data_IF_177371481686
#
_entry.id   IF_177371481686
#
_cell.length_a   1.000
_cell.length_b   1.000
_cell.length_c   1.000
_cell.angle_alpha   90.00
_cell.angle_beta   90.00
_cell.angle_gamma   90.00
#
_symmetry.space_group_name_H-M   'P 1'
#
loop_
_entity.id
_entity.type
_entity.pdbx_description
1 polymer ?
#
# COMPACT_ATOMS: atom_id res chain seq x y z
N UNK A 1 -37.73 41.80 74.09
CA UNK A 1 -37.79 40.32 74.46
C UNK A 1 -38.08 39.62 73.68
N UNK A 2 -37.05 39.03 72.94
CA UNK A 2 -35.83 38.55 72.58
C UNK A 2 -35.55 37.36 72.09
N UNK A 3 -34.64 37.20 71.32
CA UNK A 3 -33.94 35.68 70.30
C UNK A 3 -35.27 35.29 69.84
N UNK A 4 -34.86 34.25 68.28
CA UNK A 4 -33.49 33.98 68.19
C UNK A 4 -33.46 33.72 66.69
N UNK A 5 -32.98 34.62 66.05
CA UNK A 5 -32.57 34.41 64.10
C UNK A 5 -31.73 33.21 64.36
N UNK A 6 -32.05 32.19 63.15
CA UNK A 6 -31.41 31.78 62.34
C UNK A 6 -31.42 32.19 60.79
N UNK A 7 -30.28 33.01 60.54
CA UNK A 7 -29.67 33.38 58.94
C UNK A 7 -28.87 32.40 58.87
N UNK A 8 -29.54 30.97 58.08
CA UNK A 8 -28.45 30.23 56.98
C UNK A 8 -28.09 31.17 55.70
N UNK A 9 -26.48 31.20 56.07
CA UNK A 9 -25.77 31.75 55.13
C UNK A 9 -25.70 31.82 53.82
N UNK A 10 -26.21 32.31 52.76
CA UNK A 10 -26.38 32.76 51.32
C UNK A 10 -25.62 32.77 50.81
N UNK A 11 -24.00 31.07 50.53
CA UNK A 11 -23.28 31.52 49.79
C UNK A 11 -22.67 29.83 49.61
N UNK A 12 -22.91 29.13 48.52
CA UNK A 12 -22.20 27.66 48.12
C UNK A 12 -20.90 28.30 48.24
N UNK A 13 -20.42 27.75 48.73
CA UNK A 13 -18.04 28.03 49.28
C UNK A 13 -17.97 27.43 47.83
N UNK A 14 -16.98 28.48 47.46
CA UNK A 14 -15.93 28.50 46.67
C UNK A 14 -15.72 26.90 46.18
N UNK A 15 -15.98 27.16 44.91
CA UNK A 15 -15.00 26.34 44.02
C UNK A 15 -14.74 27.25 43.06
N UNK A 16 -13.37 27.44 43.30
CA UNK A 16 -12.11 28.20 42.73
C UNK A 16 -12.16 27.72 41.36
N UNK A 17 -12.21 28.88 40.54
CA UNK A 17 -12.14 28.35 39.21
C UNK A 17 -10.94 27.65 38.55
N UNK A 18 -9.93 27.83 39.29
CA UNK A 18 -8.16 26.88 39.53
C UNK A 18 -8.61 25.65 39.54
N UNK A 19 -9.33 24.92 40.32
CA UNK A 19 -9.86 23.55 40.58
C UNK A 19 -10.27 22.65 39.66
N UNK A 20 -11.12 23.75 38.96
CA UNK A 20 -11.82 23.04 37.73
C UNK A 20 -11.08 23.29 36.59
N UNK A 21 -9.93 23.92 36.21
CA UNK A 21 -9.19 23.93 35.26
C UNK A 21 -7.53 22.99 35.28
N UNK A 22 -7.44 22.71 36.44
CA UNK A 22 -6.32 21.58 36.91
C UNK A 22 -7.19 20.32 36.61
N UNK A 23 -8.69 20.07 37.19
CA UNK A 23 -9.23 18.73 36.43
C UNK A 23 -9.37 18.68 35.01
N UNK A 24 -9.77 19.64 34.43
CA UNK A 24 -9.82 19.58 33.11
C UNK A 24 -9.01 19.14 32.15
N UNK A 25 -7.41 20.11 32.53
CA UNK A 25 -5.98 19.81 32.31
C UNK A 25 -5.44 18.36 32.61
N UNK A 26 -6.32 17.71 33.48
CA UNK A 26 -5.54 16.04 34.20
C UNK A 26 -6.58 15.57 33.22
N UNK A 27 -7.50 16.01 32.67
CA UNK A 27 -8.84 15.16 31.99
C UNK A 27 -8.13 15.15 30.66
N UNK A 28 -7.89 16.00 29.84
CA UNK A 28 -7.16 16.59 28.94
C UNK A 28 -5.51 15.69 28.79
N UNK A 29 -4.68 15.75 29.66
CA UNK A 29 -3.76 14.81 29.37
C UNK A 29 -3.82 13.70 29.56
N UNK A 30 -4.73 12.95 29.86
CA UNK A 30 -4.99 11.41 30.33
C UNK A 30 -5.49 10.84 29.04
N UNK A 31 -6.84 12.19 28.51
CA UNK A 31 -7.12 11.88 27.29
C UNK A 31 -6.22 11.52 26.14
N UNK A 32 -5.14 12.46 25.60
CA UNK A 32 -4.47 12.76 24.91
C UNK A 32 -3.03 11.77 25.05
N UNK A 33 -2.86 11.31 26.36
CA UNK A 33 -1.82 9.71 26.88
C UNK A 33 -2.78 8.23 26.33
N UNK A 34 -4.15 8.56 26.45
CA UNK A 34 -4.73 7.76 25.96
C UNK A 34 -4.85 7.27 24.69
N UNK A 35 -4.93 8.85 23.62
CA UNK A 35 -4.88 8.53 22.28
C UNK A 35 -3.76 8.48 21.53
N UNK A 36 -2.70 9.22 22.48
CA UNK A 36 -1.53 8.54 22.09
C UNK A 36 -1.03 7.28 22.08
N UNK A 37 -1.15 6.45 23.19
CA UNK A 37 -1.10 5.33 23.67
C UNK A 37 -2.00 4.01 22.53
N UNK A 38 -3.09 4.73 22.22
CA UNK A 38 -3.95 4.15 21.11
C UNK A 38 -3.23 4.35 19.76
N UNK A 39 -2.71 5.02 19.06
CA UNK A 39 -2.24 5.33 18.59
C UNK A 39 -1.11 4.41 17.95
N UNK A 40 -0.10 4.66 18.74
CA UNK A 40 0.88 3.68 19.18
C UNK A 40 0.63 2.29 18.50
N UNK A 41 -0.43 1.96 19.75
CA UNK A 41 -0.65 0.44 19.10
C UNK A 41 -1.23 0.05 18.12
N UNK A 42 -1.84 1.15 17.09
CA UNK A 42 -2.08 0.85 15.90
C UNK A 42 -0.83 1.01 14.38
N UNK A 43 -0.14 1.84 15.07
CA UNK A 43 1.28 1.62 14.35
C UNK A 43 1.97 0.17 14.73
N UNK A 44 2.10 -0.35 15.70
CA UNK A 44 2.47 -1.52 16.01
C UNK A 44 1.50 -2.69 15.35
N UNK A 45 0.39 -2.60 14.71
CA UNK A 45 -0.36 -3.72 14.20
C UNK A 45 -0.26 -3.31 12.85
N UNK A 46 0.21 -2.45 12.41
CA UNK A 46 0.35 -2.04 10.91
C UNK A 46 1.76 -2.91 10.69
N UNK A 47 2.53 -2.08 11.54
CA UNK A 47 3.71 -3.11 11.80
C UNK A 47 4.05 -4.61 11.74
N UNK A 48 3.55 -5.52 12.38
CA UNK A 48 2.85 -6.45 12.51
C UNK A 48 2.50 -6.99 11.24
N UNK A 49 1.16 -6.70 10.58
CA UNK A 49 0.67 -6.58 9.92
C UNK A 49 1.59 -6.88 8.55
N UNK A 50 2.45 -6.21 8.21
CA UNK A 50 3.23 -5.90 7.38
C UNK A 50 4.37 -6.90 7.41
N UNK A 51 4.86 -7.43 8.87
CA UNK A 51 5.97 -8.29 8.86
C UNK A 51 5.38 -9.90 8.42
N UNK A 52 4.18 -9.98 9.04
CA UNK A 52 3.57 -11.16 8.67
C UNK A 52 3.31 -11.26 7.16
N UNK A 53 2.84 -10.59 6.55
CA UNK A 53 2.85 -10.24 4.81
C UNK A 53 4.02 -10.54 4.21
N UNK A 54 5.11 -10.21 4.40
CA UNK A 54 6.11 -10.10 4.33
C UNK A 54 6.76 -11.94 4.27
N UNK A 55 5.82 -12.50 5.31
CA UNK A 55 6.57 -14.27 5.50
C UNK A 55 5.47 -15.04 4.93
N UNK A 56 4.26 -14.60 4.27
CA UNK A 56 3.25 -14.97 3.62
C UNK A 56 2.25 -15.60 4.15
N UNK A 57 2.59 -14.80 6.10
CA UNK A 57 1.65 -15.76 7.05
C UNK A 57 0.69 -14.86 7.01
N UNK A 58 -0.72 -15.29 5.99
CA UNK A 58 -1.77 -14.28 5.70
C UNK A 58 -2.75 -14.53 7.01
N UNK A 59 -2.81 -15.35 7.59
CA UNK A 59 -3.84 -16.06 8.89
C UNK A 59 -3.76 -14.76 10.13
N UNK A 60 -2.53 -14.26 10.40
CA UNK A 60 -1.77 -13.60 11.18
C UNK A 60 -1.44 -11.72 10.31
N UNK A 61 -1.59 -11.80 9.22
CA UNK A 61 -1.65 -10.71 8.64
C UNK A 61 -3.14 -10.34 8.37
N UNK A 62 -4.53 -11.23 8.20
CA UNK A 62 -5.68 -11.00 8.37
C UNK A 62 -5.98 -10.97 9.95
N UNK A 63 -5.69 -11.46 10.96
CA UNK A 63 -5.84 -10.86 12.52
C UNK A 63 -5.60 -9.37 12.77
N UNK A 64 -4.56 -8.53 12.22
CA UNK A 64 -3.82 -7.72 12.71
C UNK A 64 -4.36 -6.42 11.37
N UNK A 65 -5.08 -7.12 10.83
CA UNK A 65 -5.87 -5.96 9.81
C UNK A 65 -7.20 -5.74 10.39
N UNK A 66 -8.22 -7.18 10.81
CA UNK A 66 -8.93 -7.00 11.82
C UNK A 66 -9.05 -6.16 12.53
N UNK A 67 -8.41 -5.93 13.74
CA UNK A 67 -8.10 -5.31 14.28
C UNK A 67 -7.77 -3.65 14.34
N UNK A 68 -7.16 -3.58 13.02
CA UNK A 68 -6.83 -2.18 12.41
C UNK A 68 -8.41 -1.96 11.97
N UNK A 69 -8.99 -2.20 11.34
CA UNK A 69 -10.15 -2.34 11.26
C UNK A 69 -11.55 -1.68 11.75
N UNK A 70 -11.32 -2.43 12.85
CA UNK A 70 -12.28 -2.02 13.93
C UNK A 70 -11.89 -0.92 14.61
N UNK A 71 -10.56 -0.79 15.05
CA UNK A 71 -10.35 0.75 16.09
C UNK A 71 -9.36 1.38 15.43
N UNK A 72 -9.15 1.42 14.55
CA UNK A 72 -8.54 2.47 13.02
C UNK A 72 -9.63 3.94 12.76
N UNK A 73 -9.58 5.31 12.41
CA UNK A 73 -10.52 5.90 11.73
C UNK A 73 -10.27 6.19 10.82
N UNK A 74 -8.47 6.26 10.80
CA UNK A 74 -7.41 6.95 9.23
C UNK A 74 -8.05 6.71 8.23
N UNK A 75 -8.20 5.37 7.92
CA UNK A 75 -8.52 4.51 6.26
C UNK A 75 -9.28 3.36 6.54
N UNK A 76 -10.41 3.67 6.64
CA UNK A 76 -11.26 2.10 7.14
C UNK A 76 -11.33 1.42 6.34
N UNK A 77 -11.93 1.85 4.63
CA UNK A 77 -11.87 1.33 3.47
C UNK A 77 -10.84 0.58 3.41
N UNK A 78 -9.38 1.10 3.80
CA UNK A 78 -7.84 0.50 3.11
C UNK A 78 -7.70 -0.81 4.05
N UNK A 79 -8.54 -0.80 5.59
CA UNK A 79 -8.03 -1.53 6.50
C UNK A 79 -9.20 -2.58 5.80
N UNK A 80 -10.10 -2.56 5.18
CA UNK A 80 -11.41 -3.63 5.48
C UNK A 80 -10.84 -4.32 3.85
N UNK A 81 -10.41 -3.51 2.97
CA UNK A 81 -9.79 -3.98 1.75
C UNK A 81 -8.82 -5.13 2.39
N UNK A 82 -7.79 -4.63 3.27
CA UNK A 82 -6.46 -5.51 3.36
C UNK A 82 -6.96 -7.10 4.07
N UNK A 83 -8.04 -6.58 4.90
CA UNK A 83 -8.59 -7.75 5.57
C UNK A 83 -8.96 -8.55 4.45
N UNK A 84 -9.63 -8.14 3.27
CA UNK A 84 -10.48 -9.00 2.44
C UNK A 84 -9.37 -9.37 1.51
N UNK A 85 -8.15 -8.77 1.34
CA UNK A 85 -7.22 -9.40 0.43
C UNK A 85 -6.20 -9.95 1.25
N UNK A 86 -6.07 -10.25 2.71
CA UNK A 86 -5.36 -11.24 3.28
C UNK A 86 -6.11 -12.67 3.48
N UNK A 87 -7.47 -12.87 3.99
CA UNK A 87 -8.38 -13.62 3.77
C UNK A 87 -8.52 -14.41 2.11
N UNK A 88 -8.58 -13.56 1.44
CA UNK A 88 -8.52 -14.24 -0.31
C UNK A 88 -7.19 -14.96 -0.63
N UNK A 89 -6.28 -15.23 0.10
CA UNK A 89 -4.83 -15.90 0.27
C UNK A 89 -4.87 -17.01 0.92
N UNK A 90 -5.72 -17.38 1.69
CA UNK A 90 -6.36 -18.58 2.59
C UNK A 90 -6.24 -19.50 1.30
N UNK A 91 -6.25 -20.80 1.97
CA UNK A 91 -6.69 -22.05 1.43
C UNK A 91 -7.91 -22.84 1.42
N UNK A 92 -8.20 -23.21 0.49
CA UNK A 92 -9.96 -23.55 0.83
C UNK A 92 -10.43 -23.87 1.99
N UNK A 93 -9.42 -24.96 2.42
CA UNK A 93 -9.58 -25.73 4.20
C UNK A 93 -9.15 -24.77 5.24
N UNK A 94 -8.77 -24.13 4.86
CA UNK A 94 -8.16 -23.11 5.99
C UNK A 94 -8.94 -22.26 7.32
N UNK A 95 -9.39 -22.66 8.32
CA UNK A 95 -10.02 -22.20 9.51
C UNK A 95 -10.08 -20.40 8.52
N UNK A 96 -11.63 -20.08 8.97
CA UNK A 96 -11.38 -18.38 9.13
C UNK A 96 -11.77 -17.98 10.72
N UNK A 97 -11.29 -17.44 11.43
CA UNK A 97 -11.37 -16.97 12.78
C UNK A 97 -12.39 -16.30 13.32
N UNK A 98 -13.05 -16.00 12.40
CA UNK A 98 -13.61 -14.39 12.37
C UNK A 98 -15.01 -14.91 11.81
N UNK A 99 -15.29 -15.81 10.98
CA UNK A 99 -16.07 -16.10 9.91
C UNK A 99 -17.10 -15.34 8.47
N UNK A 100 -16.09 -14.59 8.53
CA UNK A 100 -16.03 -13.38 7.10
C UNK A 100 -15.95 -14.15 5.89
N UNK A 101 -17.01 -13.05 4.91
CA UNK A 101 -16.50 -13.40 3.68
C UNK A 101 -15.70 -12.28 2.93
N UNK A 102 -14.73 -12.96 2.23
CA UNK A 102 -13.98 -12.16 1.39
C UNK A 102 -14.65 -11.46 0.39
N UNK A 103 -15.48 -11.98 -0.19
CA UNK A 103 -16.12 -11.09 -1.22
C UNK A 103 -17.25 -9.89 -0.93
N UNK A 104 -17.92 -10.35 0.40
CA UNK A 104 -18.94 -9.47 1.34
C UNK A 104 -17.74 -8.52 1.95
N UNK A 105 -16.70 -8.70 2.25
CA UNK A 105 -15.71 -7.21 2.84
C UNK A 105 -15.47 -6.79 1.73
N UNK A 106 -14.85 -7.13 0.24
CA UNK A 106 -15.05 -6.42 -0.95
C UNK A 106 -15.60 -5.41 -1.06
N UNK A 107 -17.36 -5.83 -1.34
CA UNK A 107 -18.52 -5.23 -1.69
C UNK A 107 -18.91 -4.00 -0.90
N UNK A 108 -18.21 -4.49 0.54
CA UNK A 108 -18.42 -3.14 1.81
C UNK A 108 -17.23 -1.76 1.43
N UNK A 109 -15.90 -2.19 0.73
CA UNK A 109 -14.90 -1.25 0.67
C UNK A 109 -15.53 0.08 -0.12
N UNK A 110 -16.70 0.45 -1.25
CA UNK A 110 -16.59 1.36 -1.48
C UNK A 110 -17.19 2.50 -0.36
N UNK A 111 -18.61 1.67 0.44
CA UNK A 111 -19.19 2.46 1.15
C UNK A 111 -18.59 2.72 2.55
N UNK A 112 -17.29 2.78 2.66
CA UNK A 112 -16.54 3.05 3.59
C UNK A 112 -15.43 4.15 3.38
N UNK A 113 -15.61 4.74 2.01
CA UNK A 113 -14.42 6.00 1.68
C UNK A 113 -15.15 7.19 2.69
N UNK A 114 -13.42 7.58 3.13
CA UNK A 114 -13.40 8.59 3.97
C UNK A 114 -13.30 10.21 2.83
N UNK A 115 -14.13 11.29 3.14
CA UNK A 115 -13.71 12.59 2.86
C UNK A 115 -13.15 13.34 3.57
N UNK A 116 -11.56 14.03 3.49
CA UNK A 116 -11.03 14.76 3.85
C UNK A 116 -10.66 15.63 2.69
N UNK A 117 -11.07 17.08 3.41
CA UNK A 117 -11.36 18.72 2.98
C UNK A 117 -12.14 17.89 1.71
N UNK A 118 -12.66 17.38 1.44
CA UNK A 118 -13.70 16.94 -0.19
C UNK A 118 -13.06 16.14 -0.77
N UNK A 119 -11.35 15.59 -0.59
CA UNK A 119 -11.12 14.53 -1.43
C UNK A 119 -10.88 13.24 -0.36
N UNK A 120 -10.86 11.94 -1.20
CA UNK A 120 -10.36 10.93 -0.42
C UNK A 120 -9.11 10.59 -0.94
N UNK A 121 -8.20 9.46 -0.05
CA UNK A 121 -7.11 9.54 0.27
C UNK A 121 -7.09 8.43 -1.07
N UNK A 122 -5.55 8.43 -1.82
CA UNK A 122 -5.57 8.07 -2.72
C UNK A 122 -5.53 5.73 -2.60
N UNK A 123 -4.71 5.92 -1.59
CA UNK A 123 -5.01 4.17 -1.41
C UNK A 123 -6.02 3.98 -1.36
N UNK A 124 -7.50 4.75 -0.25
CA UNK A 124 -8.89 4.56 -0.24
C UNK A 124 -9.16 4.57 -2.08
N UNK A 125 -9.02 5.02 -2.93
CA UNK A 125 -9.75 5.28 -4.31
C UNK A 125 -9.03 3.65 -4.78
N UNK A 126 -7.64 3.27 -4.59
CA UNK A 126 -7.05 2.19 -5.18
C UNK A 126 -7.89 1.26 -4.73
N UNK A 127 -8.28 0.57 -3.44
CA UNK A 127 -8.96 0.09 -2.69
C UNK A 127 -10.20 0.08 -3.48
N UNK A 128 -11.20 0.76 -3.75
CA UNK A 128 -12.46 1.22 -3.96
C UNK A 128 -12.40 0.76 -5.59
N UNK A 129 -11.62 1.32 -6.44
CA UNK A 129 -11.21 1.03 -7.72
C UNK A 129 -11.14 -0.91 -8.14
N UNK A 130 -10.36 -1.59 -7.46
CA UNK A 130 -10.08 -2.90 -7.33
C UNK A 130 -11.05 -3.64 -7.10
N UNK A 131 -11.73 -3.30 -5.31
CA UNK A 131 -13.03 -4.25 -4.93
C UNK A 131 -14.19 -3.70 -5.97
N UNK A 132 -14.54 -3.02 -6.84
CA UNK A 132 -15.80 -2.55 -7.99
C UNK A 132 -16.10 -4.17 -9.01
N UNK A 133 -14.91 -5.25 -8.83
CA UNK A 133 -15.22 -6.12 -9.53
C UNK A 133 -15.83 -7.33 -9.00
N UNK A 134 -16.35 -6.69 -7.49
CA UNK A 134 -17.21 -7.95 -6.38
C UNK A 134 -18.48 -6.80 -6.50
N UNK A 135 -18.73 -6.30 -7.33
CA UNK A 135 -20.35 -5.59 -6.99
C UNK A 135 -20.94 -6.60 -7.90
N UNK A 136 -20.34 -7.41 -8.95
CA UNK A 136 -20.85 -8.02 -9.29
C UNK A 136 -22.14 -9.56 -9.03
N UNK A 137 -23.00 -9.84 -9.14
CA UNK A 137 -23.41 -11.01 -8.75
C UNK A 137 -22.47 -12.58 -8.85
N UNK A 138 -21.64 -12.72 -9.52
CA UNK A 138 -20.44 -13.71 -10.01
C UNK A 138 -19.27 -12.48 -10.05
N UNK A 139 -18.74 -12.40 -8.72
CA UNK A 139 -17.18 -11.69 -9.15
C UNK A 139 -15.98 -12.75 -9.56
N UNK A 140 -15.01 -11.67 -10.18
CA UNK A 140 -14.41 -12.81 -10.60
C UNK A 140 -13.35 -12.31 -9.26
N UNK A 141 -12.34 -12.88 -8.99
CA UNK A 141 -11.28 -12.66 -7.75
C UNK A 141 -9.92 -12.05 -8.56
N UNK A 142 -9.67 -10.99 -7.25
CA UNK A 142 -8.04 -10.30 -7.37
C UNK A 142 -7.33 -11.32 -7.72
N UNK A 143 -6.14 -11.67 -8.36
CA UNK A 143 -4.97 -12.38 -8.46
C UNK A 143 -4.24 -12.07 -7.00
N UNK A 144 -3.56 -12.52 -6.15
CA UNK A 144 -2.64 -11.81 -5.00
C UNK A 144 -2.99 -10.24 -4.49
N UNK A 145 -4.21 -10.20 -4.21
CA UNK A 145 -4.36 -8.57 -3.79
C UNK A 145 -3.27 -8.07 -2.57
N UNK A 146 -2.98 -9.14 -1.66
CA UNK A 146 -2.07 -8.66 -1.03
C UNK A 146 -0.37 -8.03 -1.36
N UNK A 147 -0.38 -8.54 -2.37
CA UNK A 147 1.17 -8.42 -2.99
C UNK A 147 0.95 -7.54 -3.72
N UNK A 148 -0.24 -7.42 -4.27
CA UNK A 148 -0.69 -6.20 -5.37
C UNK A 148 -0.49 -4.57 -3.79
N UNK A 149 -1.15 -4.63 -3.01
CA UNK A 149 -0.61 -3.80 -1.87
C UNK A 149 0.55 -3.73 -1.62
N UNK A 150 1.21 -4.59 -1.25
CA UNK A 150 2.83 -4.53 -0.96
C UNK A 150 3.46 -4.10 -1.74
N UNK A 151 3.49 -3.93 -3.28
CA UNK A 151 3.96 -3.27 -4.23
C UNK A 151 3.02 -1.69 -3.73
N UNK A 152 2.33 -1.64 -3.64
CA UNK A 152 1.76 -0.15 -3.20
C UNK A 152 2.39 0.42 -2.15
N UNK A 153 2.65 -0.10 -0.93
CA UNK A 153 3.56 0.54 0.17
C UNK A 153 4.68 -0.34 0.54
N UNK A 154 5.67 0.05 -0.91
CA UNK A 154 7.16 -0.58 -1.01
C UNK A 154 7.65 -1.50 -0.92
N UNK A 155 6.99 -2.41 -0.11
CA UNK A 155 7.33 -4.07 0.77
C UNK A 155 8.63 -4.72 -0.10
N UNK A 156 8.77 -4.28 -1.17
CA UNK A 156 9.35 -5.48 -2.20
C UNK A 156 10.88 -4.85 -1.54
N UNK A 157 10.85 -3.68 -2.07
CA UNK A 157 12.01 -2.92 -1.25
C UNK A 157 12.73 -3.22 0.46
N UNK A 158 11.80 -3.34 0.98
CA UNK A 158 12.25 -4.47 2.14
C UNK A 158 12.54 -5.35 2.36
N UNK A 159 12.14 -6.42 1.18
CA UNK A 159 12.36 -7.69 1.67
C UNK A 159 13.35 -8.17 0.68
N UNK A 160 14.05 -7.25 0.01
CA UNK A 160 14.97 -7.30 -1.44
C UNK A 160 16.22 -7.77 -0.68
N UNK A 161 16.68 -7.45 0.48
CA UNK A 161 17.77 -7.50 1.03
C UNK A 161 17.65 -8.51 1.61
N UNK A 162 16.79 -9.77 1.71
CA UNK A 162 16.47 -10.83 2.26
C UNK A 162 15.59 -12.16 1.18
N UNK A 163 16.54 -12.92 0.66
CA UNK A 163 16.76 -13.58 -0.72
C UNK A 163 15.65 -14.45 0.30
N UNK A 164 15.20 -15.00 1.10
CA UNK A 164 14.27 -16.02 1.69
C UNK A 164 13.10 -15.82 1.70
N UNK A 165 12.86 -14.64 1.96
CA UNK A 165 11.71 -14.21 2.00
C UNK A 165 10.70 -13.69 0.89
N UNK A 166 12.21 -13.09 -0.31
CA UNK A 166 11.90 -13.00 -1.75
C UNK A 166 11.33 -13.86 -2.74
N UNK A 167 11.90 -15.07 -2.57
CA UNK A 167 11.77 -16.35 -3.10
C UNK A 167 10.82 -16.81 -2.66
N UNK A 168 10.23 -16.81 -1.66
CA UNK A 168 8.85 -17.48 -0.79
C UNK A 168 7.76 -16.05 -1.07
N UNK A 169 7.99 -15.01 -1.66
CA UNK A 169 6.69 -14.25 -2.37
C UNK A 169 7.00 -14.91 -3.98
N UNK A 170 7.53 -15.11 -4.42
CA UNK A 170 7.94 -15.78 -5.98
C UNK A 170 7.68 -16.24 -6.05
N UNK A 171 7.76 -17.53 -5.13
CA UNK A 171 6.90 -18.97 -5.07
C UNK A 171 5.33 -18.97 -5.18
N UNK A 172 4.50 -17.75 -4.38
CA UNK A 172 3.34 -17.72 -4.85
C UNK A 172 2.72 -16.92 -5.75
N UNK A 173 3.64 -15.77 -6.10
CA UNK A 173 3.33 -15.61 -7.72
C UNK A 173 3.53 -15.95 -8.32
N UNK A 174 4.39 -17.02 -8.68
CA UNK A 174 4.70 -17.97 -9.98
C UNK A 174 3.69 -19.35 -9.96
N UNK A 175 2.79 -19.27 -8.70
CA UNK A 175 1.87 -20.33 -8.45
C UNK A 175 0.34 -19.80 -9.44
N UNK A 176 0.04 -18.27 -8.76
CA UNK A 176 -0.92 -17.24 -9.27
C UNK A 176 -0.50 -16.92 -10.94
N UNK A 177 0.36 -17.05 -11.52
CA UNK A 177 0.66 -16.78 -12.66
C UNK A 177 0.05 -18.37 -13.33
N UNK A 178 0.93 -19.59 -12.90
CA UNK A 178 0.06 -20.79 -13.49
C UNK A 178 -1.15 -20.90 -13.28
N UNK A 179 -1.68 -20.26 -12.04
CA UNK A 179 -3.48 -20.36 -12.13
C UNK A 179 -4.23 -19.49 -13.14
N UNK A 180 -3.23 -18.24 -13.38
CA UNK A 180 -4.33 -17.66 -14.07
C UNK A 180 -4.17 -18.02 -15.98
N UNK A 181 -2.82 -18.18 -16.19
CA UNK A 181 -2.38 -18.90 -17.66
C UNK A 181 -3.47 -20.49 -18.03
N UNK A 182 -3.83 -20.91 -16.49
CA UNK A 182 -4.70 -22.40 -16.68
C UNK A 182 -6.40 -22.31 -17.02
N UNK A 183 -6.65 -20.56 -16.43
CA UNK A 183 -7.91 -20.64 -15.71
C UNK A 183 -8.62 -19.94 -17.06
N UNK A 184 -10.11 -19.89 -17.64
CA UNK A 184 -10.43 -19.47 -18.27
C UNK A 184 -10.40 -17.87 -18.27
N UNK A 185 -9.97 -17.54 -20.06
CA UNK A 185 -9.85 -16.04 -20.61
C UNK A 185 -11.18 -15.21 -19.72
N UNK A 186 -10.68 -13.97 -19.01
CA UNK A 186 -11.91 -12.92 -18.65
C UNK A 186 -11.31 -11.78 -19.39
N UNK A 187 -12.68 -10.49 -18.75
CA UNK A 187 -12.60 -9.26 -18.90
C UNK A 187 -11.43 -8.64 -18.36
N UNK A 188 -10.97 -9.05 -17.42
CA UNK A 188 -9.75 -8.87 -16.67
C UNK A 188 -8.43 -9.68 -16.95
N UNK A 189 -8.33 -10.58 -17.58
CA UNK A 189 -7.05 -11.75 -18.12
C UNK A 189 -5.72 -10.57 -18.30
N UNK A 190 -5.74 -10.12 -19.21
CA UNK A 190 -4.61 -9.27 -19.50
C UNK A 190 -4.06 -8.32 -18.45
N UNK A 191 -4.95 -7.84 -17.21
CA UNK A 191 -4.99 -6.84 -16.23
C UNK A 191 -3.91 -7.89 -15.41
N UNK A 192 -4.76 -8.63 -15.19
CA UNK A 192 -4.40 -9.48 -14.02
C UNK A 192 -3.06 -10.26 -14.42
N UNK A 193 -2.95 -10.90 -15.43
CA UNK A 193 -1.61 -11.01 -16.10
C UNK A 193 -0.64 -10.08 -15.89
N UNK A 194 -0.61 -9.05 -16.12
CA UNK A 194 0.06 -7.26 -16.39
C UNK A 194 0.82 -7.36 -14.72
N UNK A 195 -0.25 -7.54 -14.18
CA UNK A 195 0.13 -7.22 -12.62
C UNK A 195 0.91 -8.55 -12.15
N UNK A 196 0.38 -9.96 -12.19
CA UNK A 196 1.57 -10.87 -11.99
C UNK A 196 3.32 -10.65 -12.26
N UNK A 197 2.98 -10.23 -13.47
CA UNK A 197 4.63 -9.82 -14.44
C UNK A 197 4.98 -8.78 -13.66
N UNK A 198 4.70 -7.53 -13.11
CA UNK A 198 4.75 -6.82 -12.39
C UNK A 198 5.67 -7.11 -11.39
N UNK A 199 5.33 -8.09 -10.43
CA UNK A 199 4.94 -8.27 -9.14
C UNK A 199 6.31 -9.39 -9.41
N UNK A 200 6.59 -9.90 -10.47
CA UNK A 200 7.37 -11.36 -10.35
C UNK A 200 8.49 -10.50 -10.74
N UNK A 201 8.53 -9.46 -11.60
CA UNK A 201 9.89 -8.57 -11.90
C UNK A 201 10.53 -7.77 -11.11
N UNK A 202 9.52 -7.42 -10.05
CA UNK A 202 10.00 -7.30 -8.77
C UNK A 202 11.09 -7.97 -7.72
N UNK A 203 10.16 -9.29 -7.62
CA UNK A 203 11.36 -10.47 -7.02
C UNK A 203 12.43 -10.95 -7.61
N UNK A 204 12.04 -11.35 -9.40
CA UNK A 204 13.57 -11.56 -10.15
C UNK A 204 14.54 -10.38 -10.02
N UNK A 205 14.33 -9.17 -9.61
CA UNK A 205 15.27 -8.39 -9.67
C UNK A 205 16.11 -8.24 -8.62
N UNK A 206 15.34 -8.32 -7.66
CA UNK A 206 15.90 -8.40 -6.26
C UNK A 206 16.94 -9.50 -5.82
N UNK A 207 16.46 -10.72 -6.28
CA UNK A 207 17.10 -11.77 -6.42
C UNK A 207 18.46 -11.90 -8.21
N UNK A 208 18.65 -10.81 -8.43
CA UNK A 208 19.84 -10.89 -9.58
C UNK A 208 19.06 -11.42 -11.02
N UNK A 209 18.02 -11.71 -10.66
CA UNK A 209 17.76 -12.16 -11.83
C UNK A 209 17.53 -11.78 -13.02
N UNK A 210 18.02 -10.20 -13.67
CA UNK A 210 18.28 -9.08 -14.04
C UNK A 210 17.33 -9.53 -15.33
N UNK A 211 18.11 -10.37 -16.47
CA UNK A 211 17.18 -10.69 -17.75
C UNK A 211 16.05 -10.63 -17.56
N UNK A 212 15.23 -11.83 -16.93
CA UNK A 212 14.37 -12.34 -16.55
C UNK A 212 12.83 -11.09 -15.92
N UNK A 213 13.67 -10.59 -14.75
CA UNK A 213 12.93 -9.29 -14.33
C UNK A 213 12.65 -8.35 -15.89
N UNK A 214 13.37 -8.15 -16.93
CA UNK A 214 13.53 -6.87 -17.48
C UNK A 214 12.15 -7.31 -18.38
N UNK A 215 12.14 -9.28 -19.17
CA UNK A 215 11.60 -9.82 -19.68
C UNK A 215 10.24 -9.55 -19.33
N UNK A 216 9.86 -9.26 -17.66
CA UNK A 216 8.61 -9.44 -17.60
C UNK A 216 8.20 -7.93 -17.41
N UNK A 217 8.90 -7.14 -17.25
CA UNK A 217 8.74 -5.63 -17.22
C UNK A 217 8.04 -5.09 -18.16
N UNK A 218 9.01 -6.00 -19.97
CA UNK A 218 8.65 -5.26 -21.04
C UNK A 218 7.14 -5.61 -21.73
N UNK A 219 6.91 -7.29 -21.11
CA UNK A 219 6.02 -7.57 -21.82
C UNK A 219 4.82 -6.50 -21.33
N UNK A 220 4.68 -6.07 -20.15
CA UNK A 220 3.61 -5.42 -19.68
C UNK A 220 3.84 -4.27 -20.65
N UNK A 221 4.48 -3.53 -21.44
CA UNK A 221 4.50 -2.53 -21.88
C UNK A 221 4.08 -3.10 -23.48
N UNK A 222 4.11 -4.49 -24.06
CA UNK A 222 3.70 -4.89 -25.20
C UNK A 222 2.27 -4.74 -25.14
N UNK A 223 1.96 -5.44 -23.76
CA UNK A 223 0.61 -5.44 -23.50
C UNK A 223 -0.76 -4.17 -23.64
N UNK A 224 0.11 -2.96 -23.44
CA UNK A 224 -0.60 -1.60 -23.10
C UNK A 224 -2.13 -1.36 -23.37
N UNK A 225 -2.25 -1.82 -25.10
CA UNK A 225 -3.54 -0.66 -25.70
C UNK A 225 -4.59 -2.16 -25.02
N UNK A 226 -4.27 -3.12 -24.40
CA UNK A 226 -4.89 -4.19 -24.40
C UNK A 226 -5.44 -4.33 -22.82
N UNK A 227 -4.65 -3.77 -22.18
CA UNK A 227 -4.74 -3.25 -20.88
C UNK A 227 -6.39 -2.39 -20.37
N UNK A 228 -7.41 -2.90 -19.56
CA UNK A 228 -8.48 -2.32 -19.44
C UNK A 228 -8.77 -1.21 -18.70
N UNK A 229 -8.75 -1.41 -17.24
CA UNK A 229 -8.57 -1.07 -15.79
C UNK A 229 -7.57 -0.44 -15.49
N UNK A 230 -6.80 -0.97 -15.15
CA UNK A 230 -5.33 -1.11 -14.10
C UNK A 230 -4.12 -0.65 -15.14
N UNK A 231 -4.57 0.70 -15.70
CA UNK A 231 -3.86 1.63 -16.33
C UNK A 231 -2.23 2.21 -15.82
N UNK A 232 -2.19 2.06 -14.38
CA UNK A 232 -1.20 2.33 -13.66
C UNK A 232 -0.11 1.33 -14.04
N UNK A 233 -0.42 0.30 -14.30
CA UNK A 233 0.92 -0.81 -14.64
C UNK A 233 1.87 -0.31 -15.39
N UNK A 234 1.30 0.29 -17.06
CA UNK A 234 2.51 0.48 -17.54
C UNK A 234 3.59 1.70 -17.10
N UNK A 235 3.02 2.93 -16.92
CA UNK A 235 3.89 3.83 -15.82
C UNK A 235 5.03 3.41 -14.85
N UNK A 236 4.01 2.31 -14.19
CA UNK A 236 5.00 1.86 -12.76
C UNK A 236 6.39 0.47 -13.65
N UNK A 237 5.95 -0.40 -14.61
CA UNK A 237 6.57 -1.42 -15.37
C UNK A 237 7.54 -0.66 -15.83
N UNK A 238 7.96 0.84 -16.65
CA UNK A 238 8.64 1.97 -17.01
C UNK A 238 9.74 2.05 -16.04
N UNK A 239 8.74 2.51 -14.74
CA UNK A 239 9.47 2.76 -13.98
C UNK A 239 10.75 2.41 -12.98
N UNK A 240 9.88 1.21 -12.84
CA UNK A 240 10.93 -0.54 -12.26
C UNK A 240 12.07 -0.75 -13.42
N UNK A 241 11.51 -0.82 -14.51
CA UNK A 241 12.47 -0.60 -16.27
C UNK A 241 13.96 -0.10 -16.38
N UNK A 242 13.51 0.95 -16.00
CA UNK A 242 14.40 2.37 -15.64
C UNK A 242 15.11 2.23 -14.27
N UNK A 243 14.74 1.96 -13.46
CA UNK A 243 15.14 1.39 -11.94
C UNK A 243 16.40 0.57 -12.34
N UNK A 244 15.72 -0.94 -12.66
CA UNK A 244 16.91 -1.83 -13.28
C UNK A 244 18.02 -1.38 -14.33
N UNK A 245 17.73 -0.11 -15.00
CA UNK A 245 18.87 -0.10 -16.20
C UNK A 245 19.60 0.53 -15.47
N UNK A 246 19.19 1.47 -14.25
CA UNK A 246 20.19 2.40 -13.81
C UNK A 246 21.05 1.72 -12.86
N UNK A 247 20.62 0.18 -12.11
CA UNK A 247 21.41 -0.59 -11.41
C UNK A 247 22.54 -1.70 -12.64
N UNK A 248 22.13 -1.15 -13.90
CA UNK A 248 23.17 -1.87 -15.21
C UNK A 248 24.28 -0.97 -15.48
N UNK A 249 24.15 0.15 -14.64
CA UNK A 249 24.49 1.62 -14.74
C UNK A 249 24.08 2.41 -16.50
N UNK A 250 23.28 2.06 -16.80
CA UNK A 250 22.40 2.18 -18.57
C UNK A 250 21.87 3.76 -18.03
N UNK A 251 22.03 4.55 -18.14
CA UNK A 251 21.60 5.62 -17.54
C UNK A 251 20.62 6.27 -18.29
N UNK A 252 21.30 6.44 -19.23
CA UNK A 252 20.39 7.19 -20.54
C UNK A 252 19.28 6.59 -21.18
N UNK A 253 19.41 5.47 -21.24
CA UNK A 253 18.31 4.44 -21.40
C UNK A 253 16.97 4.49 -20.20
N UNK A 254 17.47 4.62 -19.05
CA UNK A 254 16.71 3.99 -18.20
C UNK A 254 15.94 6.15 -17.87
N UNK A 255 16.76 7.36 -17.82
CA UNK A 255 16.04 8.27 -18.62
C UNK A 255 14.73 8.16 -19.08
N UNK A 256 14.84 7.99 -20.80
CA UNK A 256 14.17 7.84 -21.79
C UNK A 256 13.19 7.09 -20.81
N UNK A 257 12.82 6.22 -20.85
CA UNK A 257 12.07 5.20 -19.83
C UNK A 257 11.30 6.23 -18.56
N UNK A 258 11.84 6.56 -18.10
CA UNK A 258 10.93 8.07 -16.84
C UNK A 258 10.55 8.77 -17.68
N UNK A 259 11.06 9.62 -18.64
CA UNK A 259 10.54 10.37 -19.51
C UNK A 259 9.03 10.07 -20.10
N UNK A 260 9.10 9.10 -20.67
CA UNK A 260 7.99 8.22 -20.81
C UNK A 260 7.16 7.88 -20.35
N UNK A 261 7.26 7.83 -18.99
CA UNK A 261 6.29 7.28 -18.06
C UNK A 261 5.72 8.30 -17.04
N UNK A 262 6.73 9.43 -17.39
CA UNK A 262 5.96 10.69 -16.76
C UNK A 262 4.66 11.39 -17.75
N UNK A 263 5.30 11.63 -19.09
CA UNK A 263 4.41 12.31 -20.25
C UNK A 263 3.67 11.93 -21.30
N UNK A 264 3.42 10.40 -21.09
CA UNK A 264 2.59 9.65 -21.73
C UNK A 264 1.38 8.98 -20.97
N UNK A 265 1.63 8.92 -20.01
CA UNK A 265 0.13 8.79 -18.95
C UNK A 265 -0.61 9.70 -18.10
N UNK A 266 -0.91 9.66 -17.57
CA UNK A 266 -2.28 10.09 -16.67
C UNK A 266 -3.51 9.97 -16.44
N UNK A 267 -4.21 10.46 -14.85
CA UNK A 267 -5.61 9.93 -14.52
C UNK A 267 -5.26 8.41 -14.23
N UNK A 268 -4.05 7.74 -13.42
CA UNK A 268 -4.25 6.08 -13.31
C UNK A 268 -4.36 6.30 -11.85
N UNK A 269 -4.36 5.04 -11.08
CA UNK A 269 -4.70 5.08 -9.78
C UNK A 269 -3.19 5.13 -9.42
N UNK A 270 -3.48 5.97 -7.98
CA UNK A 270 -1.71 6.29 -7.24
C UNK A 270 -0.94 6.78 -8.23
N UNK A 271 -0.84 7.72 -9.22
CA UNK A 271 -0.75 8.92 -10.03
C UNK A 271 0.17 9.74 -9.53
N UNK A 272 -0.08 10.26 -8.30
CA UNK A 272 0.68 11.23 -7.25
C UNK A 272 2.49 10.86 -7.12
N UNK A 273 1.80 9.43 -6.35
CA UNK A 273 2.67 8.95 -5.59
C UNK A 273 4.06 7.80 -7.04
N UNK A 274 3.72 7.71 -7.94
CA UNK A 274 4.44 6.94 -9.31
C UNK A 274 5.33 8.26 -9.86
N UNK A 275 4.14 9.52 -9.79
CA UNK A 275 5.22 11.04 -10.60
C UNK A 275 6.87 10.61 -9.59
N UNK A 276 6.68 10.88 -8.24
CA UNK A 276 7.40 11.33 -6.99
C UNK A 276 8.20 10.29 -7.31
N UNK A 277 8.13 8.88 -7.49
CA UNK A 277 9.44 8.05 -7.45
C UNK A 277 9.94 8.37 -8.78
N UNK A 278 9.10 8.46 -10.09
CA UNK A 278 9.62 9.11 -11.51
C UNK A 278 10.55 10.42 -10.97
N UNK A 279 10.68 11.11 -10.87
CA UNK A 279 11.16 12.43 -10.07
C UNK A 279 12.62 12.09 -9.19
N UNK A 280 12.41 11.13 -8.32
CA UNK A 280 13.54 11.00 -7.74
C UNK A 280 14.31 9.94 -8.46
N UNK A 281 13.83 8.92 -9.27
CA UNK A 281 14.73 8.38 -9.78
C UNK A 281 15.58 9.27 -11.21
N UNK A 282 14.68 9.96 -11.79
CA UNK A 282 15.07 10.68 -12.96
C UNK A 282 16.30 11.84 -12.44
N UNK A 283 15.87 12.48 -11.14
CA UNK A 283 17.18 13.03 -10.74
C UNK A 283 18.45 12.31 -9.88
N UNK A 284 18.43 11.29 -9.95
CA UNK A 284 19.22 9.92 -9.48
C UNK A 284 20.03 9.76 -11.10
N UNK A 285 19.36 9.32 -11.79
CA UNK A 285 20.04 9.13 -13.21
C UNK A 285 20.57 9.97 -13.87
N UNK A 286 20.08 11.39 -13.77
CA UNK A 286 20.87 12.92 -14.42
C UNK A 286 22.03 12.93 -13.41
N UNK A 287 22.07 13.37 -12.41
CA UNK A 287 23.48 13.25 -11.60
C UNK A 287 24.34 12.14 -11.90
N UNK A 288 23.88 10.65 -12.20
CA UNK A 288 25.29 9.58 -12.55
C UNK A 288 25.49 9.89 -13.60
N UNK A 289 24.88 10.42 -14.75
CA UNK A 289 25.83 10.80 -15.84
C UNK A 289 26.56 12.52 -16.10
N UNK A 290 26.34 12.98 -15.05
CA UNK A 290 27.21 14.26 -14.62
C UNK A 290 28.33 14.09 -14.33
N UNK A 291 28.71 12.88 -13.46
CA UNK A 291 29.35 12.66 -12.52
C UNK A 291 30.42 11.91 -13.75
N UNK A 292 30.01 10.81 -14.39
CA UNK A 292 30.32 9.97 -15.39
C UNK A 292 31.14 10.86 -16.43
N UNK A 293 30.38 11.56 -16.65
CA UNK A 293 31.18 12.77 -17.89
C UNK A 293 31.99 13.54 -17.40
N UNK A 294 32.03 14.01 -16.17
CA UNK A 294 33.31 14.81 -15.06
C UNK A 294 34.89 14.00 -15.48
N UNK A 295 34.59 12.59 -14.64
CA UNK A 295 35.44 11.76 -14.26
C UNK A 295 36.42 11.40 -15.54
N UNK A 296 35.31 11.13 -16.59
CA UNK A 296 35.91 11.30 -18.25
C UNK A 296 36.60 12.08 -18.92
N UNK A 297 36.29 13.41 -18.48
CA UNK A 297 37.24 14.69 -18.77
C UNK A 297 38.45 14.83 -17.77
N UNK A 298 38.58 14.18 -16.59
CA UNK A 298 39.61 14.12 -15.63
C UNK A 298 40.19 13.43 -16.31
N UNK A 299 40.14 12.14 -16.58
CA UNK A 299 41.09 11.09 -17.49
C UNK A 299 41.62 11.41 -18.25
N UNK A 300 41.35 11.83 -19.62
CA UNK A 300 41.52 12.22 -20.51
C UNK A 300 42.79 13.73 -20.77
N UNK A 301 42.62 13.99 -19.72
CA UNK A 301 43.62 15.41 -19.17
C UNK A 301 44.68 15.18 -18.33
N UNK A 302 45.14 13.87 -18.59
CA UNK A 302 46.94 13.46 -18.05
C UNK A 302 47.17 12.74 -18.83
#
# INVERSE_FOLDING_TARGET
MGQKGHKDSLYPSDRTPVGSLHEALDQCMTALDLFLTNQFHHMCYWELMWCFTYKGQWKMAYFYADLLSKENCWSKATYIYMKAAYLSMFEKEDYKPFGDDEVELFRAVPGLKLKIAGKSLPTEKFAIRKSRRYLSPKPISLPIPALEMMYIWNGYAVIGKRPELTDGILEIITKAEEMLEKGPENEYSVDDECLVKLLKGLCLKYLGRVLEAEENFRSISANEKKIKYDHYLIPNALLELALLFMEQGRNEEAVKLLETARQNYKNYSMESRTHFRIQAATLQAKSSLENGSRSMVSSVSL
#
